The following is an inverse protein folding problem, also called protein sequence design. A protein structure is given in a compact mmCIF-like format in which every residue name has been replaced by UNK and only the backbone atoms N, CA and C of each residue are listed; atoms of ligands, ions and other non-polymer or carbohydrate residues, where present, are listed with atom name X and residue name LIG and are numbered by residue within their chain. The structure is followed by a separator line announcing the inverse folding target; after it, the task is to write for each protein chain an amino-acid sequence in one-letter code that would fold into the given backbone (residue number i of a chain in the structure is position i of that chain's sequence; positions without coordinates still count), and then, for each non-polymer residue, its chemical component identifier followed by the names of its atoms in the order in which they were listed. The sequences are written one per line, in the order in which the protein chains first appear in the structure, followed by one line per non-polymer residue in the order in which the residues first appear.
data_IF_072906603517
#
_entry.id   IF_072906603517
#
_cell.length_a   1.000
_cell.length_b   1.000
_cell.length_c   1.000
_cell.angle_alpha   90.00
_cell.angle_beta   90.00
_cell.angle_gamma   90.00
#
_symmetry.space_group_name_H-M   'P 1'
#
loop_
_entity.id
_entity.type
_entity.pdbx_description
1 polymer ?
#
# COMPACT_ATOMS: atom_id res chain seq x y z
N UNK A 1 -40.85 5.92 19.81
CA UNK A 1 -39.67 5.72 21.08
C UNK A 1 -39.17 4.06 20.81
N UNK A 2 -40.37 3.22 20.54
CA UNK A 2 -39.20 2.00 20.41
C UNK A 2 -38.50 1.89 19.26
N UNK A 3 -39.18 2.61 18.14
CA UNK A 3 -38.32 2.43 16.93
C UNK A 3 -37.20 3.23 16.55
N UNK A 4 -36.97 4.36 17.31
CA UNK A 4 -35.99 5.59 17.59
C UNK A 4 -35.00 4.84 18.96
N UNK A 5 -35.62 4.08 19.59
CA UNK A 5 -34.71 3.04 20.95
C UNK A 5 -33.83 2.07 19.78
N UNK A 6 -34.68 1.78 19.11
CA UNK A 6 -34.09 0.31 18.41
C UNK A 6 -33.20 0.91 17.55
N UNK A 7 -33.39 1.71 16.77
CA UNK A 7 -32.10 2.51 15.73
C UNK A 7 -31.24 3.14 16.35
N UNK A 8 -30.95 3.78 17.89
CA UNK A 8 -30.21 4.22 18.35
C UNK A 8 -29.31 3.09 19.11
N UNK A 9 -30.07 1.57 19.34
CA UNK A 9 -29.17 0.90 19.68
C UNK A 9 -28.69 -0.10 18.88
N UNK A 10 -29.10 -0.21 17.63
CA UNK A 10 -28.65 -0.59 16.38
C UNK A 10 -27.42 0.35 16.01
N UNK A 11 -27.61 1.72 16.08
CA UNK A 11 -26.03 2.44 15.81
C UNK A 11 -25.16 2.37 16.69
N UNK A 12 -25.56 2.20 18.12
CA UNK A 12 -24.30 2.05 19.09
C UNK A 12 -24.15 0.50 19.46
N UNK A 13 -24.44 -0.55 18.92
CA UNK A 13 -24.05 -1.98 19.24
C UNK A 13 -23.37 -1.83 17.69
N UNK A 14 -23.58 -1.84 16.46
CA UNK A 14 -22.51 -1.52 15.15
C UNK A 14 -21.74 -0.45 15.46
N UNK A 15 -21.68 0.75 16.27
CA UNK A 15 -20.58 1.96 16.68
C UNK A 15 -19.03 1.08 16.90
N UNK A 16 -19.41 0.05 17.44
CA UNK A 16 -18.11 -1.10 18.53
C UNK A 16 -17.54 -1.06 17.31
N UNK A 17 -18.27 -1.86 16.56
CA UNK A 17 -17.34 -2.66 14.67
C UNK A 17 -17.17 -1.73 13.52
N UNK A 18 -18.04 -0.66 13.60
CA UNK A 18 -17.89 0.65 12.93
C UNK A 18 -16.97 1.22 13.05
N UNK A 19 -16.77 1.55 14.88
CA UNK A 19 -15.25 2.30 14.81
C UNK A 19 -14.14 1.10 14.46
N UNK A 20 -14.23 -0.09 14.86
CA UNK A 20 -12.68 -1.09 15.08
C UNK A 20 -12.71 -1.18 13.38
N UNK A 21 -13.72 -0.84 12.29
CA UNK A 21 -13.53 -1.01 11.10
C UNK A 21 -13.42 0.34 10.54
N UNK A 22 -14.04 1.57 10.87
CA UNK A 22 -13.77 2.77 10.62
C UNK A 22 -12.61 3.53 11.01
N UNK A 23 -12.19 2.77 12.02
CA UNK A 23 -10.28 2.88 12.62
C UNK A 23 -9.85 2.21 12.15
N UNK A 24 -9.55 0.97 11.12
CA UNK A 24 -9.01 0.61 10.05
C UNK A 24 -9.03 0.95 9.30
N UNK A 25 -9.88 1.50 8.34
CA UNK A 25 -10.44 2.24 7.39
C UNK A 25 -9.48 3.62 7.24
N UNK A 26 -9.67 4.11 8.13
CA UNK A 26 -9.24 5.49 8.58
C UNK A 26 -7.89 5.56 8.69
N UNK A 27 -7.32 4.58 9.43
CA UNK A 27 -5.93 4.46 9.84
C UNK A 27 -5.24 4.27 8.35
N UNK A 28 -5.53 3.51 7.43
CA UNK A 28 -5.24 3.05 6.40
C UNK A 28 -5.32 4.42 5.15
N UNK A 29 -6.44 5.17 5.36
CA UNK A 29 -6.97 5.76 4.45
C UNK A 29 -5.95 7.29 5.14
N UNK A 30 -5.82 7.36 6.09
CA UNK A 30 -5.07 8.61 6.58
C UNK A 30 -3.26 8.64 6.57
N UNK A 31 -2.89 7.28 7.01
CA UNK A 31 -1.68 6.63 7.09
C UNK A 31 -1.14 6.06 6.20
N UNK A 32 -1.67 5.40 5.12
CA UNK A 32 -1.52 4.20 4.46
C UNK A 32 -1.18 2.84 5.58
N UNK A 33 -0.76 2.02 4.81
CA UNK A 33 -0.45 0.46 4.93
C UNK A 33 0.86 1.01 6.35
N UNK A 34 1.19 1.09 7.77
CA UNK A 34 1.69 1.28 8.58
C UNK A 34 2.60 -0.14 8.94
N UNK A 35 3.68 -0.19 9.18
CA UNK A 35 4.66 -1.74 9.33
C UNK A 35 4.10 -1.86 10.84
N UNK A 36 3.80 -3.28 11.08
CA UNK A 36 3.54 -3.81 12.85
C UNK A 36 4.11 -3.46 13.78
N UNK A 37 5.30 -3.18 13.54
CA UNK A 37 6.11 -2.48 15.02
C UNK A 37 5.30 -1.07 14.95
N UNK A 38 4.55 -0.06 14.09
CA UNK A 38 3.96 1.28 14.26
C UNK A 38 3.30 0.99 14.43
N UNK A 39 2.34 0.08 14.47
CA UNK A 39 0.61 -0.19 14.46
C UNK A 39 0.04 0.32 15.93
N UNK A 40 1.00 -0.38 16.84
CA UNK A 40 0.46 0.11 17.93
C UNK A 40 0.59 1.40 18.53
N UNK A 41 1.64 2.28 18.17
CA UNK A 41 1.39 3.23 18.54
C UNK A 41 0.20 4.42 17.56
N UNK A 42 0.38 3.65 16.55
CA UNK A 42 -0.60 4.74 15.65
C UNK A 42 -2.36 4.27 16.45
N UNK A 43 -2.79 3.22 16.74
CA UNK A 43 -3.88 2.90 17.54
C UNK A 43 -3.87 3.59 18.54
N UNK A 44 -2.89 4.18 19.21
CA UNK A 44 -2.89 4.61 20.60
C UNK A 44 -2.97 5.84 20.55
N UNK A 45 -2.51 6.44 19.53
CA UNK A 45 -2.49 7.90 19.01
C UNK A 45 -4.62 8.33 18.59
N UNK A 46 -4.48 7.15 17.85
CA UNK A 46 -6.07 7.65 17.50
C UNK A 46 -6.95 6.97 18.38
N UNK A 47 -6.91 5.66 19.23
CA UNK A 47 -8.03 5.79 20.17
C UNK A 47 -7.65 6.70 21.66
N UNK A 48 -6.42 7.08 21.65
CA UNK A 48 -6.31 8.51 22.68
C UNK A 48 -7.23 9.67 21.81
N UNK A 49 -7.46 9.99 20.78
CA UNK A 49 -7.76 11.22 20.17
C UNK A 49 -9.53 10.85 20.13
N UNK A 50 -9.75 9.66 20.32
CA UNK A 50 -11.43 9.21 20.60
C UNK A 50 -11.61 9.64 21.71
N UNK A 51 -11.17 8.87 22.92
CA UNK A 51 -11.11 9.03 24.42
C UNK A 51 -10.70 10.83 24.37
N UNK A 52 -9.95 11.68 24.25
CA UNK A 52 -10.30 12.59 23.96
C UNK A 52 -11.60 13.32 24.20
N UNK A 53 -12.19 12.76 22.65
CA UNK A 53 -13.87 13.46 22.27
C UNK A 53 -14.53 13.34 23.63
N UNK A 54 -14.30 12.11 24.06
CA UNK A 54 -15.20 11.34 25.30
C UNK A 54 -14.76 12.40 26.68
N UNK A 55 -13.96 12.72 26.88
CA UNK A 55 -13.93 13.67 27.86
C UNK A 55 -13.96 15.19 27.77
N UNK A 56 -13.83 15.75 26.79
CA UNK A 56 -14.44 17.06 26.46
C UNK A 56 -15.73 16.98 26.31
N UNK A 57 -16.54 15.99 25.76
CA UNK A 57 -17.90 15.78 25.94
C UNK A 57 -18.48 15.32 27.40
N UNK A 58 -17.60 15.14 28.17
CA UNK A 58 -17.84 14.40 29.50
C UNK A 58 -17.72 15.47 30.25
N UNK A 59 -17.05 17.04 30.21
CA UNK A 59 -16.47 17.69 30.32
C UNK A 59 -18.03 19.40 30.25
N UNK A 60 -18.26 18.97 29.15
CA UNK A 60 -19.02 20.25 28.33
C UNK A 60 -20.63 19.73 28.73
N UNK A 61 -20.74 18.27 29.31
CA UNK A 61 -22.26 17.33 29.89
C UNK A 61 -22.20 16.73 30.70
N UNK A 62 -21.80 17.41 31.86
CA UNK A 62 -21.54 16.26 32.79
C UNK A 62 -22.52 15.08 32.98
N UNK A 63 -23.65 14.64 32.30
CA UNK A 63 -24.93 13.97 32.57
C UNK A 63 -23.98 12.65 31.37
N UNK A 64 -23.44 13.12 30.48
CA UNK A 64 -22.60 11.88 29.69
C UNK A 64 -21.65 10.91 30.19
N UNK A 65 -20.63 11.79 31.25
CA UNK A 65 -19.66 11.66 31.99
C UNK A 65 -20.23 10.37 33.02
N UNK A 66 -21.47 10.87 33.92
CA UNK A 66 -21.83 10.24 35.05
C UNK A 66 -22.74 8.71 34.22
N UNK A 67 -23.15 9.17 32.72
CA UNK A 67 -23.92 7.79 31.74
C UNK A 67 -22.88 7.08 31.47
N UNK A 68 -21.20 6.91 31.39
CA UNK A 68 -20.43 6.27 30.74
C UNK A 68 -20.24 5.16 32.09
N UNK A 69 -20.30 5.86 33.39
CA UNK A 69 -19.85 5.53 34.79
C UNK A 69 -21.51 4.93 35.46
N UNK A 70 -22.08 5.24 34.54
CA UNK A 70 -23.70 4.55 35.05
C UNK A 70 -24.03 3.07 34.53
N UNK A 71 -23.52 2.23 34.20
CA UNK A 71 -23.00 1.03 34.31
C UNK A 71 -23.22 0.47 35.62
N UNK A 72 -22.96 1.10 36.60
CA UNK A 72 -21.95 0.68 37.92
C UNK A 72 -22.80 1.86 38.66
N UNK A 73 -23.67 2.38 38.57
CA UNK A 73 -24.56 3.38 39.56
C UNK A 73 -23.99 4.28 40.26
N UNK A 74 -22.84 4.92 39.71
CA UNK A 74 -21.69 6.17 40.65
C UNK A 74 -22.27 6.67 41.99
N UNK A 75 -21.72 6.14 43.28
CA UNK A 75 -22.40 6.46 44.33
C UNK A 75 -22.03 8.66 44.33
N UNK A 76 -22.83 9.64 44.98
CA UNK A 76 -23.49 10.76 45.06
C UNK A 76 -21.66 11.91 44.90
N UNK A 77 -21.19 11.01 46.30
CA UNK A 77 -19.10 11.47 46.13
C UNK A 77 -18.85 11.34 45.23
N UNK A 78 -18.82 10.41 44.34
CA UNK A 78 -18.04 9.92 42.64
C UNK A 78 -18.09 11.37 41.76
N UNK A 79 -19.37 11.44 41.66
CA UNK A 79 -19.47 12.34 40.18
C UNK A 79 -18.66 13.97 40.15
N UNK A 80 -18.44 14.64 41.63
CA UNK A 80 -17.17 15.06 41.70
C UNK A 80 -15.87 15.06 40.93
N UNK A 81 -14.95 13.60 41.14
CA UNK A 81 -14.44 12.86 40.71
C UNK A 81 -14.16 13.23 39.33
N UNK A 82 -15.26 12.18 39.10
CA UNK A 82 -15.39 11.88 37.52
C UNK A 82 -14.59 13.07 36.77
N UNK A 83 -15.83 14.40 37.22
CA UNK A 83 -15.92 15.82 36.63
C UNK A 83 -14.18 16.10 36.69
N UNK A 84 -13.01 16.23 37.25
CA UNK A 84 -11.94 16.34 38.00
C UNK A 84 -11.00 15.29 36.72
N UNK A 85 -11.49 13.68 36.73
CA UNK A 85 -10.80 12.54 35.74
C UNK A 85 -10.86 12.85 34.43
N UNK A 86 -12.16 13.90 33.92
CA UNK A 86 -12.44 14.10 32.60
C UNK A 86 -11.76 15.18 32.37
N UNK A 87 -11.65 16.42 33.13
CA UNK A 87 -10.68 17.63 33.11
C UNK A 87 -9.06 17.17 33.13
N UNK A 88 -8.55 16.45 33.74
CA UNK A 88 -7.40 16.01 33.63
C UNK A 88 -7.33 14.68 32.33
N UNK A 89 -8.20 14.34 31.87
CA UNK A 89 -7.99 14.01 30.85
C UNK A 89 -8.03 14.65 29.36
N UNK A 90 -8.64 15.96 29.54
CA UNK A 90 -8.62 17.04 28.17
C UNK A 90 -7.38 17.71 28.08
N UNK A 91 -6.42 17.78 29.16
CA UNK A 91 -5.68 18.18 29.10
C UNK A 91 -3.98 17.13 29.29
N UNK A 92 -4.12 15.84 29.92
CA UNK A 92 -3.38 15.18 29.50
C UNK A 92 -3.48 14.23 28.28
N UNK A 93 -4.36 13.88 27.87
CA UNK A 93 -4.34 12.76 26.84
C UNK A 93 -3.72 13.14 25.43
N UNK A 94 -4.02 15.09 25.51
CA UNK A 94 -2.99 15.05 23.84
C UNK A 94 -1.55 15.19 24.09
N UNK A 95 -0.93 15.63 25.56
CA UNK A 95 0.17 15.33 26.29
C UNK A 95 0.77 13.69 25.82
N UNK A 96 0.09 13.03 26.02
CA UNK A 96 0.66 11.47 25.88
C UNK A 96 0.54 11.13 24.42
N UNK A 97 -0.29 11.52 23.82
CA UNK A 97 -1.07 11.31 21.76
C UNK A 97 0.69 12.01 21.42
N UNK A 98 0.80 13.25 21.61
CA UNK A 98 1.88 13.86 21.26
C UNK A 98 3.29 13.37 21.54
N UNK A 99 3.96 12.82 22.87
CA UNK A 99 4.61 11.93 22.92
C UNK A 99 4.33 10.55 22.07
N UNK A 100 3.38 10.01 22.59
CA UNK A 100 3.42 8.51 21.36
C UNK A 100 3.60 8.55 20.11
N UNK A 101 3.40 10.14 19.17
CA UNK A 101 3.94 10.11 17.77
C UNK A 101 5.20 10.37 17.72
N UNK A 102 6.22 10.55 18.84
CA UNK A 102 7.51 10.52 18.51
C UNK A 102 8.17 9.35 18.21
N UNK A 103 7.40 7.87 18.72
CA UNK A 103 7.68 6.35 18.37
C UNK A 103 7.21 6.32 17.47
N UNK A 104 6.69 6.93 16.22
CA UNK A 104 6.55 6.58 15.00
C UNK A 104 7.56 7.17 13.92
N UNK A 105 8.47 8.45 14.70
CA UNK A 105 9.37 8.24 13.46
C UNK A 105 10.74 7.89 14.04
N UNK A 106 11.73 7.60 12.50
CA UNK A 106 12.90 7.48 12.72
C UNK A 106 13.56 7.90 13.95
N UNK A 107 14.63 7.63 14.43
CA UNK A 107 15.01 8.01 15.93
C UNK A 107 16.25 9.57 15.51
N UNK A 108 16.39 9.01 13.81
CA UNK A 108 17.26 10.37 13.64
C UNK A 108 16.57 11.75 13.68
N UNK A 109 15.47 11.13 12.95
CA UNK A 109 14.57 12.27 12.45
C UNK A 109 13.78 13.06 13.67
N UNK A 110 13.72 12.34 15.01
CA UNK A 110 12.91 12.61 15.93
C UNK A 110 13.13 14.22 16.46
N UNK A 111 11.78 14.92 16.75
CA UNK A 111 11.49 16.12 17.04
C UNK A 111 12.02 15.88 18.90
N UNK A 112 12.26 17.43 19.88
CA UNK A 112 12.37 17.46 20.59
C UNK A 112 10.82 17.33 21.33
N UNK A 113 11.23 16.09 22.60
CA UNK A 113 10.19 15.54 23.71
C UNK A 113 9.06 16.65 23.55
N UNK A 114 9.61 17.93 24.49
CA UNK A 114 8.78 19.44 24.58
C UNK A 114 8.34 19.88 23.40
N UNK A 115 8.94 19.88 21.72
CA UNK A 115 8.31 19.99 21.09
C UNK A 115 7.16 19.33 20.91
N UNK A 116 6.81 17.78 20.53
CA UNK A 116 5.92 16.49 20.33
C UNK A 116 5.09 17.14 21.22
N UNK A 117 5.09 16.72 22.53
CA UNK A 117 4.09 17.34 23.34
C UNK A 117 3.26 18.38 23.17
N UNK A 118 3.85 19.60 22.86
CA UNK A 118 3.08 20.65 23.08
C UNK A 118 2.47 20.47 21.13
N UNK A 119 2.85 19.89 20.27
CA UNK A 119 2.43 19.28 19.24
C UNK A 119 1.45 18.48 19.39
N UNK A 120 0.83 17.81 20.33
CA UNK A 120 0.12 16.62 20.54
C UNK A 120 -1.46 17.50 20.49
N UNK A 121 -1.61 18.27 20.82
CA UNK A 121 -2.94 19.44 21.23
C UNK A 121 -3.87 19.62 19.68
N UNK A 122 -2.49 20.41 19.31
CA UNK A 122 -3.50 20.37 17.78
C UNK A 122 -3.97 19.20 16.90
N UNK A 123 -2.80 18.19 16.99
CA UNK A 123 -2.96 16.94 16.27
C UNK A 123 -4.10 16.24 17.18
N UNK A 124 -4.10 16.02 18.49
CA UNK A 124 -5.47 15.78 19.05
C UNK A 124 -6.80 15.72 18.06
N UNK A 125 -6.50 17.04 18.08
CA UNK A 125 -8.04 17.87 18.14
C UNK A 125 -8.61 17.61 16.36
N UNK A 126 -7.09 17.95 15.71
CA UNK A 126 -7.84 17.24 13.95
C UNK A 126 -7.99 15.97 13.75
N UNK A 127 -7.15 14.80 14.62
CA UNK A 127 -7.07 13.31 14.29
C UNK A 127 -8.93 13.09 14.85
N UNK A 128 -8.80 13.48 16.19
CA UNK A 128 -10.59 13.26 16.42
C UNK A 128 -11.54 14.50 15.78
N UNK A 129 -11.66 15.68 15.07
CA UNK A 129 -12.65 15.92 14.57
C UNK A 129 -12.94 14.88 13.03
N UNK A 130 -11.46 14.63 12.76
CA UNK A 130 -11.13 13.77 11.06
C UNK A 130 -12.04 12.29 11.70
N UNK A 131 -11.53 11.70 12.50
CA UNK A 131 -12.51 10.81 12.75
C UNK A 131 -14.00 10.66 13.08
N UNK A 132 -14.57 11.50 13.32
CA UNK A 132 -15.70 12.09 13.35
C UNK A 132 -16.56 12.07 12.15
N UNK A 133 -16.03 12.95 11.16
CA UNK A 133 -16.46 12.84 10.07
C UNK A 133 -16.65 11.71 9.36
N UNK A 134 -15.44 11.04 9.35
CA UNK A 134 -15.50 10.15 8.68
C UNK A 134 -16.19 8.47 8.81
N UNK A 135 -16.48 9.03 10.68
CA UNK A 135 -18.19 8.17 10.85
C UNK A 135 -18.69 8.23 10.26
N UNK A 136 -18.74 9.74 10.01
CA UNK A 136 -20.31 10.06 8.71
C UNK A 136 -20.23 9.45 7.46
N UNK A 137 -19.11 10.10 6.86
CA UNK A 137 -18.45 10.13 5.40
C UNK A 137 -18.22 7.92 4.81
N UNK A 138 -17.81 7.45 5.79
CA UNK A 138 -17.75 6.18 5.37
C UNK A 138 -18.90 5.40 5.44
N UNK A 139 -19.61 5.22 6.05
CA UNK A 139 -21.01 4.42 5.64
C UNK A 139 -21.55 5.48 3.93
N UNK A 140 -21.97 6.39 3.97
CA UNK A 140 -22.02 7.10 2.99
C UNK A 140 -21.11 6.42 1.23
N UNK A 141 -20.11 6.53 1.38
CA UNK A 141 -19.07 5.97 0.67
C UNK A 141 -19.67 4.27 0.33
N UNK A 142 -19.84 3.58 1.61
CA UNK A 142 -19.61 2.16 1.69
C UNK A 142 -21.54 2.12 0.62
N UNK A 143 -22.65 2.84 1.04
CA UNK A 143 -24.03 2.65 0.38
C UNK A 143 -23.56 3.29 -0.78
N UNK A 144 -22.63 4.00 -1.48
CA UNK A 144 -22.44 4.33 -3.20
C UNK A 144 -21.55 2.83 -3.68
N UNK A 145 -20.78 2.70 -2.73
CA UNK A 145 -19.89 1.27 -3.38
C UNK A 145 -21.21 0.48 -3.78
N UNK A 146 -22.13 -0.01 -2.79
CA UNK A 146 -22.91 -1.23 -2.79
C UNK A 146 -24.12 -0.95 -4.11
N UNK A 147 -24.35 0.49 -4.26
CA UNK A 147 -25.18 0.52 -5.18
C UNK A 147 -24.74 0.31 -6.96
N UNK A 148 -23.47 1.00 -6.67
CA UNK A 148 -22.74 0.54 -8.48
C UNK A 148 -21.79 -0.79 -8.07
N UNK A 149 -22.53 -2.10 -7.52
CA UNK A 149 -21.78 -3.10 -6.76
C UNK A 149 -20.28 -3.44 -7.13
N UNK A 150 -19.54 -2.14 -6.15
CA UNK A 150 -18.32 -2.29 -6.32
C UNK A 150 -17.51 -2.49 -5.18
N UNK A 151 -16.11 -2.85 -5.34
CA UNK A 151 -15.08 -3.36 -4.28
C UNK A 151 -14.33 -2.62 -4.40
N UNK A 152 -13.21 -2.32 -3.39
CA UNK A 152 -12.43 -1.48 -3.13
C UNK A 152 -11.59 -2.27 -2.65
N UNK A 153 -9.95 -2.15 -3.44
CA UNK A 153 -9.01 -3.02 -3.04
C UNK A 153 -8.02 -2.11 -2.65
N UNK A 154 -7.11 -2.56 -1.57
CA UNK A 154 -5.93 -1.47 -1.36
C UNK A 154 -4.74 -2.66 -1.74
N UNK A 155 -3.69 -1.71 -2.21
CA UNK A 155 -2.40 -1.81 -2.91
C UNK A 155 -1.53 -1.40 -2.27
N UNK A 156 -0.84 -1.40 -1.41
CA UNK A 156 0.06 -0.91 -0.60
C UNK A 156 1.12 -0.35 -1.45
N UNK A 157 1.66 0.92 -1.17
CA UNK A 157 2.58 1.61 -2.15
C UNK A 157 3.01 2.39 -1.38
N UNK A 158 3.98 3.34 -1.68
CA UNK A 158 4.49 4.62 -0.88
C UNK A 158 5.36 5.37 -1.91
N UNK A 159 4.81 6.37 -2.17
CA UNK A 159 5.25 7.38 -2.96
C UNK A 159 6.08 8.69 -2.58
N UNK A 160 7.28 9.01 -2.80
CA UNK A 160 8.19 9.93 -2.79
C UNK A 160 7.16 11.52 -3.04
N UNK A 161 7.38 12.23 -2.31
CA UNK A 161 6.69 13.27 -2.84
C UNK A 161 7.50 14.39 -3.95
N UNK A 162 8.30 14.04 -4.30
CA UNK A 162 9.58 14.08 -5.00
C UNK A 162 8.93 13.76 -6.74
N UNK A 163 8.49 12.09 -6.65
CA UNK A 163 8.01 11.62 -7.33
C UNK A 163 6.54 11.08 -8.07
N UNK A 164 5.84 11.90 -7.21
CA UNK A 164 4.06 12.08 -6.88
C UNK A 164 3.44 11.79 -8.57
N UNK A 165 4.01 13.00 -8.80
CA UNK A 165 3.69 13.82 -10.46
C UNK A 165 3.89 12.13 -11.33
N UNK A 166 5.02 12.47 -11.58
CA UNK A 166 5.89 10.91 -12.24
C UNK A 166 5.07 9.40 -11.93
N UNK A 167 4.76 9.04 -10.60
CA UNK A 167 3.98 7.80 -10.33
C UNK A 167 2.61 7.90 -11.03
N UNK A 168 1.45 9.20 -10.64
CA UNK A 168 0.60 9.02 -11.30
C UNK A 168 0.45 8.90 -12.59
N UNK A 169 1.48 9.36 -13.50
CA UNK A 169 1.32 9.27 -15.11
C UNK A 169 2.03 8.00 -15.50
N UNK A 170 3.04 7.41 -14.75
CA UNK A 170 2.93 5.55 -14.62
C UNK A 170 2.15 4.96 -14.39
N UNK A 171 1.09 5.42 -13.50
CA UNK A 171 -0.14 4.48 -13.00
C UNK A 171 -0.82 4.59 -14.42
N UNK A 172 -0.98 5.65 -14.84
CA UNK A 172 -1.98 5.83 -15.65
C UNK A 172 -1.77 5.30 -17.35
N UNK A 173 -0.14 5.43 -17.55
CA UNK A 173 0.09 4.22 -18.50
C UNK A 173 0.49 2.71 -18.34
N UNK A 174 0.25 2.82 -17.24
CA UNK A 174 0.03 0.95 -17.21
C UNK A 174 -1.02 0.47 -17.04
N UNK A 175 -1.98 1.09 -16.55
CA UNK A 175 -3.67 1.00 -16.93
C UNK A 175 -3.76 0.79 -18.17
N UNK A 176 -3.15 1.60 -19.33
CA UNK A 176 -3.47 2.20 -20.46
C UNK A 176 -3.06 1.17 -21.41
N UNK A 177 -1.92 0.82 -21.21
CA UNK A 177 -0.93 -0.70 -21.63
C UNK A 177 -2.14 -1.88 -21.30
N UNK A 178 -2.63 -2.07 -20.23
CA UNK A 178 -3.54 -3.42 -19.59
C UNK A 178 -5.05 -2.83 -20.37
N UNK A 179 -5.15 -1.84 -21.32
CA UNK A 179 -6.60 -1.86 -22.18
C UNK A 179 -7.39 -0.83 -21.62
N UNK A 180 -6.99 -0.21 -20.63
CA UNK A 180 -8.43 0.43 -19.60
C UNK A 180 -8.05 1.88 -19.41
N UNK A 181 -8.09 2.97 -20.25
CA UNK A 181 -7.79 3.80 -20.40
C UNK A 181 -9.03 4.82 -19.75
N UNK A 182 -7.96 5.50 -19.04
CA UNK A 182 -8.29 6.54 -17.15
C UNK A 182 -8.09 7.85 -17.37
N UNK A 183 -8.70 9.10 -16.67
CA UNK A 183 -8.60 10.00 -17.00
C UNK A 183 -8.43 10.62 -15.20
N UNK A 184 -7.22 11.51 -15.31
CA UNK A 184 -7.14 12.27 -14.21
C UNK A 184 -7.71 13.14 -13.81
N UNK A 185 -8.68 13.35 -12.90
CA UNK A 185 -9.38 13.95 -11.64
C UNK A 185 -9.01 13.83 -10.70
N UNK A 186 -9.74 15.10 -9.65
CA UNK A 186 -9.09 15.41 -8.30
C UNK A 186 -9.92 14.27 -7.51
N UNK A 187 -9.59 13.92 -6.57
CA UNK A 187 -10.26 13.31 -5.91
C UNK A 187 -11.80 14.35 -5.42
N UNK A 188 -12.80 13.10 -4.75
CA UNK A 188 -14.04 13.57 -4.26
C UNK A 188 -13.77 14.49 -2.95
N UNK A 189 -14.35 15.64 -2.77
CA UNK A 189 -14.55 16.25 -1.43
C UNK A 189 -14.37 15.43 -0.13
N UNK A 190 -15.20 14.74 -0.26
CA UNK A 190 -15.27 13.77 0.80
C UNK A 190 -13.68 12.84 1.47
N UNK A 191 -13.28 12.99 0.25
CA UNK A 191 -11.94 12.22 0.69
C UNK A 191 -10.67 13.32 1.28
N UNK A 192 -10.85 14.37 0.46
CA UNK A 192 -9.72 15.50 0.53
C UNK A 192 -10.40 16.68 1.95
N UNK A 193 -11.42 16.84 2.15
CA UNK A 193 -11.92 17.15 3.44
C UNK A 193 -11.15 16.23 4.61
N UNK A 194 -11.43 15.51 5.15
CA UNK A 194 -10.42 14.81 6.22
C UNK A 194 -9.36 14.78 6.32
N UNK A 195 -8.42 14.66 4.89
CA UNK A 195 -6.89 14.97 4.98
C UNK A 195 -6.62 16.41 5.54
N UNK A 196 -7.49 17.47 4.73
CA UNK A 196 -7.17 19.11 4.57
C UNK A 196 -7.37 19.15 6.40
N UNK A 197 -7.95 18.68 6.92
CA UNK A 197 -8.68 18.99 8.45
C UNK A 197 -7.16 18.44 9.32
N UNK A 198 -6.62 17.27 9.24
CA UNK A 198 -5.48 16.85 9.42
C UNK A 198 -4.11 17.43 9.06
N UNK A 199 -3.78 18.24 7.99
CA UNK A 199 -3.40 19.02 7.68
C UNK A 199 -2.88 20.36 8.46
N UNK A 200 -4.18 20.86 8.50
CA UNK A 200 -4.51 22.24 9.14
C UNK A 200 -4.04 21.94 10.82
N UNK A 201 -4.05 20.91 10.79
CA UNK A 201 -4.36 20.95 12.73
C UNK A 201 -2.90 20.59 12.75
N UNK A 202 -2.30 19.34 12.00
CA UNK A 202 -0.67 18.98 12.49
C UNK A 202 0.32 20.06 11.86
N UNK A 203 0.02 20.90 10.84
CA UNK A 203 1.13 21.76 10.31
C UNK A 203 2.19 21.25 9.69
N UNK A 204 3.26 22.12 9.30
CA UNK A 204 4.22 21.58 8.46
C UNK A 204 4.69 20.43 8.85
N UNK A 205 4.45 19.81 10.23
CA UNK A 205 5.05 18.71 10.85
C UNK A 205 5.12 17.26 9.68
N UNK A 206 4.48 17.41 9.07
CA UNK A 206 3.93 16.31 8.42
C UNK A 206 4.62 16.28 6.51
N UNK A 207 5.98 16.72 7.10
CA UNK A 207 7.07 17.26 5.99
C UNK A 207 6.86 16.61 4.67
N UNK A 208 6.34 17.49 3.52
CA UNK A 208 6.29 17.81 2.35
C UNK A 208 5.17 16.47 2.00
N UNK A 209 4.39 15.66 2.77
CA UNK A 209 3.26 14.73 2.71
C UNK A 209 2.54 15.45 2.27
N UNK A 210 1.80 16.39 3.07
CA UNK A 210 0.63 16.90 3.04
C UNK A 210 0.04 18.31 1.67
N UNK A 211 1.30 18.78 0.86
CA UNK A 211 1.16 19.36 0.05
C UNK A 211 0.68 18.41 -1.53
N UNK A 212 0.70 17.10 -1.38
CA UNK A 212 0.79 16.40 -2.09
C UNK A 212 -0.65 16.11 -2.99
N UNK A 213 -1.33 16.34 -3.81
CA UNK A 213 -2.91 17.02 -4.39
C UNK A 213 -3.36 15.14 -4.32
N UNK A 214 -4.21 14.68 -3.55
CA UNK A 214 -4.76 13.48 -3.68
C UNK A 214 -5.46 13.41 -5.53
N UNK A 215 -4.91 12.24 -6.23
CA UNK A 215 -5.11 12.45 -7.84
C UNK A 215 -6.29 10.85 -7.89
N UNK A 216 -7.11 10.97 -8.61
CA UNK A 216 -8.05 9.88 -8.96
C UNK A 216 -8.02 9.84 -10.51
N UNK A 217 -7.63 8.82 -11.12
CA UNK A 217 -7.82 7.93 -12.87
C UNK A 217 -8.85 7.29 -12.82
N UNK A 218 -9.93 8.16 -13.40
CA UNK A 218 -11.28 7.57 -13.33
C UNK A 218 -11.35 6.87 -14.72
N UNK A 219 -12.12 5.92 -14.61
CA UNK A 219 -13.08 4.89 -16.06
C UNK A 219 -14.17 5.06 -16.21
N UNK A 220 -15.01 4.55 -16.79
CA UNK A 220 -16.34 4.25 -16.67
C UNK A 220 -16.62 2.85 -16.12
N UNK A 221 -15.73 2.25 -15.93
CA UNK A 221 -15.57 1.05 -14.92
C UNK A 221 -15.24 0.95 -13.79
N UNK A 222 -14.29 1.41 -13.26
CA UNK A 222 -13.40 1.44 -12.83
C UNK A 222 -12.83 2.50 -11.95
N UNK A 223 -12.25 3.26 -10.48
CA UNK A 223 -12.10 4.51 -10.44
C UNK A 223 -10.29 3.81 -9.71
N UNK A 224 -9.41 4.72 -9.64
CA UNK A 224 -7.94 4.55 -9.12
C UNK A 224 -7.35 5.80 -8.25
N UNK A 225 -7.78 5.31 -6.93
CA UNK A 225 -7.59 6.82 -6.06
C UNK A 225 -5.54 6.46 -5.60
N UNK A 226 -5.41 7.79 -5.92
CA UNK A 226 -3.38 7.66 -5.48
C UNK A 226 -3.62 8.16 -4.47
N UNK A 227 -2.77 7.62 -2.87
CA UNK A 227 -2.47 8.37 -2.03
C UNK A 227 -0.79 8.59 -1.82
N UNK A 228 -0.28 9.19 -1.20
CA UNK A 228 1.30 8.84 -1.22
C UNK A 228 2.01 7.74 -0.19
N UNK A 229 0.29 6.89 0.41
CA UNK A 229 1.12 5.32 1.20
C UNK A 229 0.12 4.34 0.79
N UNK A 230 -0.99 4.94 0.11
CA UNK A 230 -1.97 3.60 -0.38
C UNK A 230 -2.13 3.90 -2.02
N UNK A 231 -2.63 3.01 -2.54
CA UNK A 231 -3.44 2.65 -4.19
C UNK A 231 -4.81 1.93 -3.63
N UNK A 232 -5.54 2.65 -3.90
CA UNK A 232 -6.87 2.01 -3.66
C UNK A 232 -7.72 1.79 -5.36
N UNK A 233 -8.04 0.53 -5.51
CA UNK A 233 -8.41 0.38 -6.70
C UNK A 233 -10.16 0.04 -6.51
N UNK A 234 -10.86 0.60 -7.14
CA UNK A 234 -12.68 0.23 -6.79
C UNK A 234 -13.19 0.75 -8.18
N UNK A 235 -14.05 -0.74 -8.38
CA UNK A 235 -14.94 -1.12 -9.39
C UNK A 235 -15.90 -2.36 -9.24
N UNK A 236 -16.09 -2.72 -10.56
CA UNK A 236 -16.55 -4.63 -10.23
C UNK A 236 -15.26 -5.49 -10.32
N UNK A 237 -15.97 -6.37 -9.10
CA UNK A 237 -14.83 -7.35 -8.88
C UNK A 237 -13.69 -7.83 -9.90
N UNK A 238 -13.87 -7.99 -11.32
CA UNK A 238 -13.11 -8.17 -12.56
C UNK A 238 -12.37 -7.26 -12.62
N UNK A 239 -12.79 -6.21 -12.71
CA UNK A 239 -12.20 -4.76 -13.08
C UNK A 239 -11.06 -4.70 -12.37
N UNK A 240 -11.15 -4.74 -10.98
CA UNK A 240 -10.32 -4.58 -9.85
C UNK A 240 -9.73 -5.39 -10.33
N UNK A 241 -9.81 -6.59 -10.26
CA UNK A 241 -8.82 -7.48 -10.10
C UNK A 241 -7.46 -7.89 -11.05
N UNK A 242 -7.99 -7.44 -12.26
CA UNK A 242 -7.92 -6.90 -13.58
C UNK A 242 -6.41 -5.95 -13.98
N UNK A 243 -6.89 -4.66 -13.17
CA UNK A 243 -6.66 -3.17 -12.75
C UNK A 243 -5.27 -3.86 -11.90
N UNK A 244 -5.39 -4.50 -10.57
CA UNK A 244 -4.35 -4.99 -9.98
C UNK A 244 -3.09 -5.77 -10.60
N UNK A 245 -3.95 -6.78 -11.03
CA UNK A 245 -2.70 -8.02 -11.91
C UNK A 245 -1.63 -6.75 -12.40
N UNK A 246 -2.63 -5.76 -13.43
CA UNK A 246 -1.55 -4.98 -13.85
C UNK A 246 -0.64 -3.77 -13.31
N UNK A 247 -1.25 -3.44 -12.28
CA UNK A 247 -0.42 -2.53 -11.34
C UNK A 247 0.67 -2.98 -10.34
N UNK A 248 0.52 -4.77 -9.93
CA UNK A 248 1.21 -5.13 -9.85
C UNK A 248 2.48 -5.70 -10.33
N UNK A 249 2.62 -5.99 -11.32
CA UNK A 249 3.21 -5.95 -12.11
C UNK A 249 4.23 -4.42 -12.77
N UNK A 250 3.47 -3.18 -12.94
CA UNK A 250 4.17 -2.62 -13.54
C UNK A 250 4.59 -1.31 -12.55
N UNK A 251 4.03 -1.67 -11.32
CA UNK A 251 4.63 -0.84 -10.46
C UNK A 251 6.59 -1.07 -9.74
N UNK A 252 6.31 -2.30 -10.01
CA UNK A 252 8.02 -3.08 -9.73
C UNK A 252 9.16 -2.21 -10.81
N UNK A 253 8.78 -1.01 -11.27
CA UNK A 253 9.45 -1.01 -12.60
C UNK A 253 9.44 0.84 -12.46
N UNK A 254 8.38 1.42 -11.62
CA UNK A 254 8.42 2.97 -11.02
C UNK A 254 8.72 3.58 -9.91
N UNK A 255 8.72 4.47 -9.51
CA UNK A 255 8.93 5.64 -8.64
C UNK A 255 8.40 5.01 -7.29
N UNK A 256 7.71 4.21 -7.25
CA UNK A 256 6.87 3.69 -5.95
C UNK A 256 7.21 2.86 -5.24
N UNK A 257 7.73 2.95 -4.03
CA UNK A 257 8.29 1.42 -3.10
C UNK A 257 6.70 0.27 -3.08
N UNK A 258 6.70 -0.46 -3.28
CA UNK A 258 5.59 -1.86 -2.77
C UNK A 258 5.87 -1.82 -1.16
N UNK A 259 7.05 -1.51 -0.56
CA UNK A 259 7.75 -2.12 0.93
C UNK A 259 7.15 -0.53 1.44
N UNK A 260 7.54 -1.26 3.10
CA UNK A 260 7.04 0.21 3.75
C UNK A 260 8.65 0.10 5.07
N UNK A 261 9.11 -0.77 4.76
CA UNK A 261 10.57 -0.58 6.13
C UNK A 261 11.85 0.44 5.33
N UNK A 262 12.54 0.53 5.48
CA UNK A 262 13.85 1.49 4.89
C UNK A 262 14.37 0.24 4.15
N UNK A 263 14.59 -0.48 4.96
CA UNK A 263 15.67 -1.79 4.45
C UNK A 263 15.66 -2.55 3.24
N UNK A 264 13.84 -2.70 3.59
CA UNK A 264 13.16 -3.34 2.23
C UNK A 264 13.44 -1.90 0.92
N UNK A 265 13.05 -0.52 1.24
CA UNK A 265 13.01 0.29 -0.04
C UNK A 265 14.42 0.67 -0.32
N UNK A 266 15.92 0.31 0.34
CA UNK A 266 16.63 -0.08 -0.08
C UNK A 266 17.02 -1.10 -1.21
N UNK A 267 16.10 -2.23 -0.90
CA UNK A 267 16.53 -3.30 -1.99
C UNK A 267 15.30 -3.01 -3.24
N UNK A 268 14.71 -2.36 -3.01
CA UNK A 268 13.90 -2.08 -4.54
C UNK A 268 14.68 -0.97 -5.29
N UNK A 269 15.25 0.10 -4.56
CA UNK A 269 16.07 1.25 -5.49
C UNK A 269 17.18 0.05 -5.62
N UNK A 270 17.91 -1.13 -5.46
CA UNK A 270 18.70 -1.71 -6.28
C UNK A 270 17.96 -2.35 -7.44
N UNK A 271 16.75 -2.91 -7.14
CA UNK A 271 15.96 -3.53 -7.89
C UNK A 271 15.74 -2.84 -9.37
N UNK A 272 15.76 -1.23 -8.63
CA UNK A 272 14.89 -0.52 -10.08
C UNK A 272 16.77 -0.24 -10.83
N UNK A 273 17.59 0.06 -10.50
CA UNK A 273 19.11 -0.19 -10.64
C UNK A 273 19.04 -1.48 -11.43
N UNK A 274 18.84 -2.57 -11.54
CA UNK A 274 18.63 -4.11 -12.16
C UNK A 274 17.99 -3.83 -13.35
N UNK A 275 16.77 -3.13 -13.24
CA UNK A 275 15.69 -2.74 -14.33
C UNK A 275 16.15 -1.71 -15.02
N UNK A 276 17.05 -1.02 -14.76
CA UNK A 276 17.69 -0.14 -15.51
C UNK A 276 18.64 -1.00 -16.50
N UNK A 277 19.40 -1.37 -15.91
CA UNK A 277 20.47 -2.21 -16.56
C UNK A 277 19.92 -3.36 -17.29
N UNK A 278 18.87 -3.75 -17.43
CA UNK A 278 18.30 -4.99 -18.57
C UNK A 278 17.16 -3.40 -19.59
N UNK A 279 17.20 -2.34 -19.26
CA UNK A 279 16.41 -1.71 -20.42
C UNK A 279 17.93 -1.14 -21.41
N UNK A 280 18.54 -1.10 -20.32
CA UNK A 280 20.20 -0.61 -21.62
C UNK A 280 20.48 -1.94 -21.87
N UNK A 281 20.20 -2.82 -21.83
CA UNK A 281 20.75 -4.31 -22.89
C UNK A 281 22.30 -4.44 -21.81
N UNK A 282 22.64 -4.02 -20.91
CA UNK A 282 23.23 -4.87 -19.90
C UNK A 282 23.64 -5.75 -19.03
N UNK A 283 23.29 -6.81 -19.95
CA UNK A 283 22.75 -8.45 -19.19
C UNK A 283 23.82 -8.48 -18.00
N UNK A 284 25.11 -8.50 -17.76
CA UNK A 284 26.47 -8.59 -17.08
C UNK A 284 25.89 -8.02 -15.87
N UNK A 285 25.84 -6.40 -16.00
CA UNK A 285 26.05 -5.88 -14.96
C UNK A 285 24.35 -5.97 -14.04
N UNK A 286 23.24 -6.29 -15.08
CA UNK A 286 21.77 -6.98 -14.25
C UNK A 286 22.56 -8.20 -13.29
N UNK A 287 22.70 -9.00 -14.29
CA UNK A 287 23.01 -10.73 -13.81
C UNK A 287 23.63 -10.16 -12.50
N UNK A 288 24.51 -9.76 -12.15
CA UNK A 288 25.81 -9.47 -10.53
C UNK A 288 24.50 -8.31 -9.92
N UNK A 289 23.98 -7.58 -10.32
CA UNK A 289 23.25 -6.79 -8.99
C UNK A 289 22.07 -7.92 -8.73
N UNK A 290 21.78 -8.50 -10.36
CA UNK A 290 20.39 -9.64 -9.31
C UNK A 290 21.11 -10.68 -8.28
N UNK A 291 22.43 -11.24 -8.43
CA UNK A 291 22.92 -12.25 -7.59
C UNK A 291 23.17 -11.63 -6.80
N UNK A 292 23.67 -10.27 -6.21
CA UNK A 292 23.91 -9.32 -5.06
C UNK A 292 22.64 -9.44 -4.00
N UNK A 293 21.71 -8.84 -4.89
CA UNK A 293 20.33 -9.04 -4.33
C UNK A 293 19.89 -10.03 -3.77
N UNK A 294 19.74 -11.09 -4.43
CA UNK A 294 19.25 -12.44 -4.18
C UNK A 294 19.92 -12.78 -2.89
N UNK A 295 21.26 -12.63 -2.76
CA UNK A 295 22.35 -12.88 -1.25
C UNK A 295 21.40 -12.04 -0.08
N UNK A 296 21.42 -10.62 -0.52
CA UNK A 296 20.87 -9.54 0.89
C UNK A 296 19.57 -10.35 1.26
N UNK A 297 18.61 -10.48 -0.01
CA UNK A 297 17.38 -11.12 0.46
C UNK A 297 17.22 -12.46 1.59
N UNK A 298 18.57 -13.03 1.62
CA UNK A 298 18.56 -14.10 2.73
C UNK A 298 19.23 -13.77 3.92
N UNK A 299 19.42 -12.52 4.18
CA UNK A 299 19.53 -11.78 4.92
C UNK A 299 18.74 -11.10 6.00
N UNK A 300 18.39 -10.45 4.85
CA UNK A 300 17.30 -9.55 5.65
C UNK A 300 16.57 -9.69 6.55
N UNK A 301 16.02 -8.68 7.76
CA UNK A 301 15.18 -8.82 8.35
C UNK A 301 13.89 -8.79 8.32
N UNK A 302 13.15 -8.77 7.35
CA UNK A 302 11.85 -7.91 6.92
C UNK A 302 10.69 -8.64 7.34
N UNK A 303 9.50 -8.34 7.80
CA UNK A 303 8.24 -9.06 7.05
C UNK A 303 7.97 -9.64 6.45
N UNK A 304 7.54 -10.84 6.60
CA UNK A 304 7.29 -11.83 5.08
C UNK A 304 6.50 -11.57 4.25
N UNK A 305 5.31 -10.42 4.32
CA UNK A 305 5.03 -10.19 3.17
C UNK A 305 5.46 -8.60 2.20
N UNK A 306 6.86 -8.15 3.17
CA UNK A 306 7.69 -7.33 2.25
C UNK A 306 8.56 -8.39 2.36
N UNK A 307 9.00 -9.52 1.94
CA UNK A 307 10.00 -10.49 1.88
C UNK A 307 9.57 -10.68 0.41
N UNK A 308 7.98 -11.26 0.54
CA UNK A 308 7.29 -12.09 -0.75
C UNK A 308 7.40 -11.01 -1.95
N UNK A 309 7.10 -9.75 -1.45
CA UNK A 309 7.25 -8.89 -2.57
C UNK A 309 8.33 -8.37 -3.41
N UNK A 310 9.59 -8.23 -2.20
CA UNK A 310 10.96 -8.54 -2.95
C UNK A 310 11.26 -9.62 -3.77
N UNK A 311 11.40 -10.70 -3.20
CA UNK A 311 11.33 -12.38 -3.61
C UNK A 311 10.61 -12.17 -5.47
N UNK A 312 9.41 -11.72 -5.55
CA UNK A 312 8.22 -11.45 -6.76
C UNK A 312 9.31 -10.35 -7.48
N UNK A 313 9.47 -9.45 -7.35
CA UNK A 313 10.22 -8.19 -8.18
C UNK A 313 11.63 -8.85 -8.43
N UNK A 314 12.53 -9.22 -7.74
CA UNK A 314 13.61 -10.35 -8.06
C UNK A 314 13.38 -11.32 -9.56
N UNK A 315 12.39 -12.32 -8.95
CA UNK A 315 12.21 -13.09 -9.99
C UNK A 315 11.61 -12.73 -11.76
N UNK A 316 10.69 -10.86 -11.46
CA UNK A 316 10.36 -10.76 -12.54
C UNK A 316 11.75 -10.36 -13.41
N UNK A 317 12.50 -9.51 -12.35
CA UNK A 317 13.98 -9.21 -13.19
C UNK A 317 14.82 -10.35 -13.92
N UNK A 318 15.19 -11.65 -12.60
CA UNK A 318 15.41 -12.36 -13.48
C UNK A 318 14.61 -13.09 -14.86
N UNK A 319 13.66 -13.12 -14.72
CA UNK A 319 12.90 -13.47 -16.00
C UNK A 319 13.33 -12.98 -17.13
N UNK A 320 13.33 -11.37 -16.90
CA UNK A 320 13.54 -10.42 -18.06
C UNK A 320 15.28 -10.32 -18.34
N UNK A 321 15.75 -10.99 -17.68
CA UNK A 321 17.49 -10.83 -18.21
C UNK A 321 17.40 -12.49 -18.79
N UNK A 322 16.87 -13.53 -18.74
CA UNK A 322 16.53 -14.72 -19.28
C UNK A 322 16.32 -14.57 -20.65
N UNK A 323 14.98 -13.78 -20.71
CA UNK A 323 14.34 -13.52 -22.43
C UNK A 323 15.75 -12.47 -23.18
N UNK A 324 16.37 -11.46 -22.29
CA UNK A 324 17.26 -10.85 -23.22
C UNK A 324 18.16 -11.72 -24.00
N UNK A 325 19.22 -12.34 -22.90
CA UNK A 325 20.30 -13.39 -22.81
C UNK A 325 19.79 -14.74 -23.97
N UNK A 326 18.30 -15.05 -24.30
CA UNK A 326 17.83 -15.83 -25.31
C UNK A 326 17.69 -15.28 -26.61
N UNK A 327 17.11 -13.80 -26.38
CA UNK A 327 17.33 -13.41 -27.98
C UNK A 327 18.62 -12.98 -28.18
N UNK A 328 19.86 -12.63 -27.47
CA UNK A 328 21.14 -12.31 -27.78
C UNK A 328 21.58 -13.63 -28.57
N UNK A 329 21.18 -15.05 -28.08
CA UNK A 329 21.19 -16.36 -28.57
C UNK A 329 20.87 -16.34 -30.30
N UNK A 330 19.52 -16.20 -30.21
CA UNK A 330 18.97 -16.62 -31.80
C UNK A 330 19.56 -16.07 -32.51
N UNK A 331 20.22 -15.38 -32.92
CA UNK A 331 20.94 -14.83 -34.15
C UNK A 331 21.90 -15.99 -34.46
N UNK A 332 22.87 -16.28 -33.48
CA UNK A 332 23.54 -17.36 -33.54
C UNK A 332 23.57 -18.81 -33.71
N UNK A 333 22.46 -18.86 -33.28
CA UNK A 333 21.93 -20.32 -33.01
C UNK A 333 21.10 -20.97 -34.36
N UNK A 334 20.87 -20.13 -35.15
CA UNK A 334 20.45 -20.60 -36.84
C UNK A 334 21.16 -20.89 -37.78
N UNK A 335 22.98 -19.90 -37.76
CA UNK A 335 23.75 -20.17 -38.42
C UNK A 335 24.66 -21.34 -37.49
N UNK A 336 24.74 -21.64 -36.28
CA UNK A 336 25.15 -22.66 -35.80
C UNK A 336 24.56 -23.66 -35.83
N UNK A 337 22.84 -24.17 -36.32
CA UNK A 337 22.25 -24.97 -37.02
C UNK A 337 22.17 -25.38 -38.03
N UNK A 338 22.48 -24.24 -38.96
CA UNK A 338 22.71 -24.94 -40.26
C UNK A 338 24.44 -25.37 -40.72
N UNK A 339 25.30 -24.94 -39.88
CA UNK A 339 26.48 -24.86 -39.87
C UNK A 339 26.81 -26.50 -39.42
N UNK A 340 25.74 -26.60 -37.97
CA UNK A 340 26.20 -28.25 -37.72
C UNK A 340 25.51 -29.66 -38.49
N UNK A 341 24.10 -28.79 -39.40
CA UNK A 341 23.41 -29.66 -40.25
C UNK A 341 24.44 -29.37 -41.56
N UNK A 342 24.75 -28.59 -41.92
CA UNK A 342 25.88 -28.35 -43.32
C UNK A 342 26.87 -29.66 -43.32
N UNK A 343 27.54 -29.33 -41.66
CA UNK A 343 28.51 -30.54 -41.47
C UNK A 343 28.23 -31.97 -41.39
N UNK A 344 26.75 -32.29 -41.02
CA UNK A 344 26.59 -33.78 -40.84
C UNK A 344 26.19 -34.06 -42.05
N UNK A 345 25.52 -33.21 -42.95
CA UNK A 345 25.55 -33.56 -44.52
C UNK A 345 25.89 -34.84 -44.63
N UNK A 346 26.93 -34.84 -45.31
CA UNK A 346 28.05 -36.09 -45.57
C UNK A 346 27.88 -37.31 -44.95
N UNK A 347 27.69 -36.97 -43.66
CA UNK A 347 27.42 -38.69 -42.59
C UNK A 347 25.96 -39.21 -42.88
N UNK A 348 24.95 -38.32 -43.64
CA UNK A 348 23.92 -38.87 -43.63
C UNK A 348 23.59 -39.63 -45.83
N UNK A 349 24.73 -38.88 -45.92
CA UNK A 349 24.71 -39.79 -47.85
C UNK A 349 25.84 -40.92 -47.71
N UNK A 350 26.90 -40.84 -46.33
CA UNK A 350 27.41 -42.11 -46.42
C UNK A 350 26.92 -43.60 -45.65
N UNK A 351 26.04 -42.72 -44.74
CA UNK A 351 24.66 -43.68 -44.10
C UNK A 351 23.71 -44.35 -45.29
N UNK A 352 22.93 -43.61 -45.89
CA UNK A 352 22.29 -43.91 -47.53
C UNK A 352 23.16 -44.94 -48.19
N UNK A 353 24.38 -44.71 -48.51
CA UNK A 353 24.98 -45.20 -49.21
C UNK A 353 25.01 -46.91 -48.82
N UNK A 354 25.76 -47.19 -47.56
CA UNK A 354 25.37 -48.36 -46.55
C UNK A 354 24.56 -49.05 -46.65
N UNK A 355 23.29 -48.11 -46.17
CA UNK A 355 22.01 -48.79 -46.32
C UNK A 355 21.76 -49.52 -47.88
N UNK A 356 22.00 -48.54 -48.39
CA UNK A 356 21.55 -49.09 -49.98
C UNK A 356 22.88 -50.22 -50.26
N UNK A 357 23.84 -50.62 -49.77
CA UNK A 357 25.19 -51.54 -49.88
C UNK A 357 24.81 -52.75 -49.26
N UNK A 358 23.92 -52.40 -48.13
CA UNK A 358 23.21 -54.06 -47.35
C UNK A 358 22.30 -54.16 -48.32
N UNK A 359 20.96 -53.36 -48.19
CA UNK A 359 19.85 -53.59 -49.09
C UNK A 359 20.09 -55.07 -50.80
N UNK A 360 21.75 -54.16 -51.41
CA UNK A 360 21.76 -54.98 -52.34
C UNK A 360 22.53 -55.88 -51.74
N UNK A 361 23.48 -56.53 -50.83
CA UNK A 361 23.82 -57.67 -50.51
C UNK A 361 23.00 -58.68 -50.02
N UNK A 362 21.75 -58.16 -49.65
CA UNK A 362 20.32 -59.08 -48.92
C UNK A 362 19.55 -59.65 -50.44
N UNK A 363 19.92 -58.76 -51.35
CA UNK A 363 19.47 -59.20 -52.63
C UNK A 363 20.05 -60.43 -53.08
N UNK A 364 21.16 -60.40 -53.11
CA UNK A 364 22.29 -61.60 -53.75
C UNK A 364 22.00 -62.35 -53.03
N UNK A 365 21.86 -62.59 -51.43
CA UNK A 365 21.78 -63.72 -50.73
C UNK A 365 20.62 -64.77 -50.94
N UNK A 366 19.39 -64.04 -51.25
CA UNK A 366 18.23 -64.68 -51.76
C UNK A 366 17.93 -64.96 -53.55
#
# INVERSE_FOLDING_TARGET
MALVQALLAMVFRSAGKLLNTAFGWATVLLFGRVPEGRQMYLSGVAFGSVLWLVALVGVAFPGVGTFLVAFVSPPEWLKPWIRIGMLIGVVIIPALVGWLSTRMVDPEDRPSTVRAIGRGYPYTVGLALTLVIMTVFAPVMKVRDLFHRWISQHVPVIIPPEHYAVVVEEVRHALEMGGRVTSPQRAPWMLRFPTAILTWFAGRSLGGVSDVPLQQLVSAKMEVLLHPSDLVISGRETDVAHGRAVLTERLTVTHAYLTWTKEANEVEDQLRLAWQDLAAHRATAASDRLTSIERNLHELTVPYEEWEVLFRQTLLAQRELLVLDADALRPGLAERVVTALAASAPLLEEAESFAGRLRSLFRRAA
#
